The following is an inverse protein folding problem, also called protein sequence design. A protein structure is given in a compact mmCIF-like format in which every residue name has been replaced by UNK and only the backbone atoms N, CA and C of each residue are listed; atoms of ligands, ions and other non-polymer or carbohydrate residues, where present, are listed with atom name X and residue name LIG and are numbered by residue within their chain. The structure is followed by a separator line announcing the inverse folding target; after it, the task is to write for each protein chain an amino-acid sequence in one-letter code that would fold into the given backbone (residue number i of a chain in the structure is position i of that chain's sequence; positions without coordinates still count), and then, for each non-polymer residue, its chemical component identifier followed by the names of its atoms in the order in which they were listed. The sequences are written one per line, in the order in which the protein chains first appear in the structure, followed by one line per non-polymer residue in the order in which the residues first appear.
data_IF_195844668623
#
_entry.id   IF_195844668623
#
_cell.length_a   1.000
_cell.length_b   1.000
_cell.length_c   1.000
_cell.angle_alpha   90.00
_cell.angle_beta   90.00
_cell.angle_gamma   90.00
#
_symmetry.space_group_name_H-M   'P 1'
#
loop_
_entity.id
_entity.type
_entity.pdbx_description
1 polymer ?
#
# COMPACT_ATOMS: atom_id res chain seq x y z
N UNK A 1 74.86 -22.79 -21.20
CA UNK A 1 74.36 -22.40 -19.69
C UNK A 1 73.83 -20.73 -19.99
N UNK A 2 72.48 -20.54 -20.29
CA UNK A 2 71.17 -20.87 -19.66
C UNK A 2 69.94 -20.68 -20.77
N UNK A 3 69.27 -21.75 -21.67
CA UNK A 3 68.34 -21.47 -22.54
C UNK A 3 66.91 -21.15 -21.20
N UNK A 4 66.85 -19.85 -20.49
CA UNK A 4 65.40 -20.18 -19.95
C UNK A 4 65.11 -18.53 -19.07
N UNK A 5 65.49 -17.17 -20.01
CA UNK A 5 64.70 -16.11 -19.70
C UNK A 5 63.18 -16.26 -20.67
N UNK A 6 62.14 -16.69 -20.14
CA UNK A 6 61.04 -16.81 -21.06
C UNK A 6 60.70 -15.24 -21.45
N UNK A 7 60.61 -15.04 -22.44
CA UNK A 7 60.51 -14.56 -23.36
C UNK A 7 59.40 -13.17 -22.88
N UNK A 8 59.49 -12.36 -22.14
CA UNK A 8 58.26 -11.25 -21.51
C UNK A 8 56.95 -11.13 -22.62
N UNK A 9 57.47 -11.45 -23.66
CA UNK A 9 56.43 -11.12 -24.93
C UNK A 9 55.88 -12.17 -25.60
N UNK A 10 56.19 -12.89 -25.15
CA UNK A 10 55.48 -14.93 -25.80
C UNK A 10 54.20 -14.94 -25.29
N UNK A 11 53.28 -15.69 -26.35
CA UNK A 11 52.47 -16.10 -26.29
C UNK A 11 51.95 -17.24 -25.40
N UNK A 12 52.59 -17.95 -24.76
CA UNK A 12 52.79 -18.82 -23.84
C UNK A 12 52.52 -17.83 -22.42
N UNK A 13 52.83 -16.38 -22.26
CA UNK A 13 52.66 -15.74 -20.93
C UNK A 13 51.01 -14.98 -21.40
N UNK A 14 51.17 -14.92 -23.04
CA UNK A 14 49.54 -14.17 -23.32
C UNK A 14 48.30 -15.48 -23.13
N UNK A 15 48.72 -16.38 -23.42
CA UNK A 15 48.10 -18.14 -22.90
C UNK A 15 47.85 -17.94 -21.64
N UNK A 16 48.26 -17.78 -20.87
CA UNK A 16 48.36 -17.70 -19.24
C UNK A 16 47.14 -16.53 -18.58
N UNK A 17 47.21 -15.77 -19.05
CA UNK A 17 45.99 -14.77 -18.80
C UNK A 17 44.63 -14.60 -19.67
N UNK A 18 43.95 -15.47 -18.71
CA UNK A 18 42.11 -15.63 -19.21
C UNK A 18 42.10 -14.02 -20.41
N UNK A 19 41.54 -14.17 -21.86
CA UNK A 19 41.30 -13.09 -22.50
C UNK A 19 39.62 -13.01 -22.37
N UNK A 20 39.85 -12.17 -21.07
CA UNK A 20 38.23 -11.51 -20.58
C UNK A 20 38.21 -10.08 -21.41
N UNK A 21 38.27 -10.19 -22.65
CA UNK A 21 37.55 -9.18 -23.85
C UNK A 21 35.85 -8.44 -22.84
N UNK A 22 35.69 -7.17 -21.98
CA UNK A 22 34.83 -6.83 -22.27
C UNK A 22 33.87 -6.95 -23.56
N UNK A 23 33.48 -8.05 -23.61
CA UNK A 23 32.49 -8.41 -24.67
C UNK A 23 31.58 -7.52 -24.75
N UNK A 24 31.30 -6.94 -26.12
CA UNK A 24 30.41 -5.86 -26.91
C UNK A 24 28.97 -6.49 -26.15
N UNK A 25 28.00 -5.67 -24.78
CA UNK A 25 27.07 -5.81 -24.55
C UNK A 25 25.95 -6.91 -25.50
N UNK A 26 25.84 -8.43 -25.52
CA UNK A 26 24.77 -8.70 -26.39
C UNK A 26 23.55 -8.75 -26.43
N UNK A 27 23.32 -8.32 -25.20
CA UNK A 27 21.76 -8.48 -24.53
C UNK A 27 21.84 -7.21 -23.33
N UNK A 28 20.30 -6.38 -23.52
CA UNK A 28 20.03 -5.78 -22.73
C UNK A 28 20.58 -5.69 -21.14
N UNK A 29 20.28 -6.65 -20.35
CA UNK A 29 20.24 -7.19 -19.54
C UNK A 29 22.00 -7.57 -19.00
N UNK A 30 22.82 -7.90 -20.10
CA UNK A 30 24.04 -8.52 -19.82
C UNK A 30 24.72 -6.60 -19.81
N UNK A 31 24.25 -5.75 -20.83
CA UNK A 31 24.70 -4.58 -20.67
C UNK A 31 24.06 -3.67 -19.11
N UNK A 32 23.03 -3.93 -18.74
CA UNK A 32 22.69 -3.73 -17.17
C UNK A 32 23.89 -4.24 -16.11
N UNK A 33 24.08 -5.59 -16.40
CA UNK A 33 25.15 -6.58 -15.37
C UNK A 33 26.20 -5.57 -15.49
N UNK A 34 27.06 -5.37 -16.61
CA UNK A 34 28.33 -4.49 -16.60
C UNK A 34 28.05 -3.12 -16.56
N UNK A 35 27.04 -2.47 -16.50
CA UNK A 35 26.97 -1.10 -15.75
C UNK A 35 26.75 -1.13 -13.95
N UNK A 36 26.12 -2.21 -13.95
CA UNK A 36 26.44 -2.16 -11.91
C UNK A 36 27.87 -2.67 -11.90
N UNK A 37 28.27 -3.38 -12.32
CA UNK A 37 29.65 -3.90 -12.36
C UNK A 37 31.00 -2.68 -12.17
N UNK A 38 30.40 -2.18 -13.57
CA UNK A 38 31.06 -0.98 -13.41
C UNK A 38 31.12 0.42 -12.57
N UNK A 39 30.00 0.17 -11.85
CA UNK A 39 29.15 1.44 -10.93
C UNK A 39 30.25 0.52 -9.81
N UNK A 40 30.20 -0.33 -9.34
CA UNK A 40 30.39 -1.10 -8.01
C UNK A 40 32.05 -0.83 -7.97
N UNK A 41 32.93 -1.43 -9.30
CA UNK A 41 34.40 -0.94 -9.46
C UNK A 41 34.82 0.52 -9.41
N UNK A 42 33.84 1.32 -9.53
CA UNK A 42 34.19 2.58 -9.22
C UNK A 42 34.16 3.48 -7.80
N UNK A 43 34.92 2.67 -7.23
CA UNK A 43 35.47 3.49 -6.11
C UNK A 43 34.92 4.86 -5.97
N UNK A 44 34.29 5.60 -5.26
CA UNK A 44 34.34 7.35 -5.37
C UNK A 44 35.64 7.81 -5.06
N UNK A 45 36.31 8.08 -6.41
CA UNK A 45 38.03 8.68 -5.71
C UNK A 45 37.42 10.35 -5.07
N UNK A 46 37.69 10.39 -3.60
CA UNK A 46 37.47 11.60 -3.24
C UNK A 46 38.26 12.53 -3.91
N UNK A 47 37.86 13.31 -3.86
CA UNK A 47 38.30 15.00 -4.33
C UNK A 47 39.91 15.25 -3.98
N UNK A 48 40.76 15.74 -4.34
CA UNK A 48 42.17 15.71 -4.03
C UNK A 48 42.10 16.84 -2.72
N UNK A 49 41.41 17.36 -2.27
CA UNK A 49 40.71 18.32 -1.36
C UNK A 49 40.17 17.29 0.06
N UNK A 50 39.43 16.45 0.16
CA UNK A 50 38.82 15.90 0.68
C UNK A 50 40.13 15.05 1.33
N UNK A 51 41.06 14.18 0.50
CA UNK A 51 42.25 13.17 0.65
C UNK A 51 42.89 13.77 1.62
N UNK A 52 43.22 15.24 1.18
CA UNK A 52 44.45 16.10 2.09
C UNK A 52 43.42 16.69 3.43
N UNK A 53 42.37 16.40 3.48
CA UNK A 53 41.49 17.03 4.44
C UNK A 53 41.75 15.68 5.43
N UNK A 54 41.58 14.46 4.90
CA UNK A 54 41.64 13.32 5.92
C UNK A 54 43.20 13.24 6.30
N UNK A 55 44.08 13.19 5.40
CA UNK A 55 45.20 13.25 5.65
C UNK A 55 46.03 14.39 6.64
N UNK A 56 45.37 15.42 6.96
CA UNK A 56 45.80 16.25 7.72
C UNK A 56 44.73 15.90 9.00
N UNK A 57 43.33 15.73 9.30
CA UNK A 57 42.46 15.07 10.37
C UNK A 57 43.76 14.37 10.89
N UNK A 58 43.95 13.27 10.49
CA UNK A 58 44.45 11.52 10.68
C UNK A 58 46.29 12.42 11.55
N UNK A 59 46.52 13.32 10.64
CA UNK A 59 47.97 13.60 11.26
C UNK A 59 47.59 14.49 12.72
N UNK A 60 46.76 15.37 12.38
CA UNK A 60 46.61 16.18 13.86
C UNK A 60 45.97 15.12 15.30
N UNK A 61 45.34 13.91 14.55
CA UNK A 61 44.82 13.47 16.00
C UNK A 61 46.68 12.58 16.45
N UNK A 62 47.00 11.96 15.74
CA UNK A 62 48.02 11.75 16.08
C UNK A 62 49.30 12.69 17.00
N UNK A 63 49.26 12.59 18.36
CA UNK A 63 50.16 12.73 19.00
C UNK A 63 51.65 12.68 18.84
N UNK A 64 52.23 13.53 18.56
CA UNK A 64 54.25 13.99 18.33
C UNK A 64 54.82 12.70 18.88
N UNK A 65 55.18 11.99 18.41
CA UNK A 65 56.08 10.93 19.36
C UNK A 65 57.11 11.14 19.78
N UNK A 66 57.90 10.14 20.65
CA UNK A 66 59.08 10.69 21.62
C UNK A 66 60.03 10.54 21.34
N UNK A 67 60.46 10.11 20.15
CA UNK A 67 61.23 10.31 19.00
C UNK A 67 61.66 11.33 18.34
N UNK A 68 60.39 12.40 18.17
CA UNK A 68 60.67 13.81 17.90
C UNK A 68 61.69 14.19 18.53
N UNK A 69 62.78 15.11 18.18
CA UNK A 69 63.76 15.89 19.01
C UNK A 69 63.21 17.20 19.35
N UNK A 70 62.22 17.65 18.58
CA UNK A 70 61.13 18.51 19.76
C UNK A 70 60.44 18.12 20.87
N UNK A 71 59.90 16.73 20.94
CA UNK A 71 59.20 16.30 22.01
C UNK A 71 60.48 16.06 23.01
N UNK A 72 62.11 15.52 22.36
CA UNK A 72 62.69 15.74 23.41
C UNK A 72 63.80 16.62 24.11
N UNK A 73 63.35 18.06 23.42
CA UNK A 73 63.75 18.88 24.04
C UNK A 73 62.99 19.54 25.17
N UNK A 74 61.72 19.35 24.96
CA UNK A 74 60.90 19.55 25.30
C UNK A 74 60.34 19.25 26.88
N UNK A 75 60.66 17.70 27.22
CA UNK A 75 60.93 16.87 28.16
C UNK A 75 62.16 17.10 29.13
N UNK A 76 63.21 17.87 28.08
CA UNK A 76 63.91 17.85 29.17
C UNK A 76 64.11 19.69 29.73
N UNK A 77 63.69 20.40 29.02
CA UNK A 77 62.55 21.57 29.60
C UNK A 77 61.76 21.14 30.69
N UNK A 78 61.40 20.58 31.20
CA UNK A 78 60.29 19.62 32.34
C UNK A 78 58.67 19.73 31.60
N UNK A 79 58.87 19.50 30.30
CA UNK A 79 57.25 19.32 29.77
C UNK A 79 56.79 18.12 29.98
N UNK A 80 55.74 17.77 30.52
CA UNK A 80 55.27 16.29 30.84
C UNK A 80 53.61 16.19 29.44
N UNK A 81 53.46 15.13 28.60
CA UNK A 81 52.29 14.75 28.44
C UNK A 81 51.24 15.75 28.84
N UNK A 82 50.31 16.06 28.51
CA UNK A 82 49.13 16.99 29.11
C UNK A 82 49.50 17.88 29.96
N UNK A 83 50.84 18.64 30.15
CA UNK A 83 50.81 19.95 31.07
C UNK A 83 51.09 20.70 29.79
N UNK A 84 49.87 22.29 30.21
CA UNK A 84 50.27 23.52 29.65
C UNK A 84 51.61 23.69 30.17
N UNK A 85 51.44 25.01 29.02
CA UNK A 85 53.20 25.76 29.21
C UNK A 85 52.66 26.59 30.02
N UNK A 86 54.34 27.54 30.29
CA UNK A 86 53.60 28.75 31.13
C UNK A 86 53.18 28.68 32.90
N UNK A 87 53.89 29.61 33.52
CA UNK A 87 53.84 30.32 34.83
C UNK A 87 51.87 29.95 35.39
N UNK A 88 51.84 28.58 36.27
CA UNK A 88 50.01 28.50 36.84
C UNK A 88 49.94 30.41 37.28
N UNK A 89 48.80 30.74 36.74
CA UNK A 89 48.11 32.33 37.50
C UNK A 89 46.85 31.84 37.80
N UNK A 90 46.29 31.72 39.38
CA UNK A 90 45.04 31.77 39.53
C UNK A 90 43.77 32.13 38.97
N UNK A 91 43.74 32.73 37.87
CA UNK A 91 42.69 33.24 37.26
C UNK A 91 42.26 32.62 35.71
N UNK A 92 42.97 32.21 35.17
CA UNK A 92 42.73 31.19 34.03
C UNK A 92 43.17 29.56 34.18
N UNK A 93 41.37 28.78 34.71
CA UNK A 93 41.32 27.80 34.62
C UNK A 93 41.35 27.05 33.50
N UNK A 94 41.25 27.59 32.02
CA UNK A 94 41.22 27.35 30.60
C UNK A 94 42.68 27.35 29.85
N UNK A 95 44.03 26.32 30.56
CA UNK A 95 44.68 26.68 29.71
C UNK A 95 44.54 25.59 28.66
N UNK A 96 44.92 25.98 27.46
CA UNK A 96 44.69 25.47 26.21
C UNK A 96 45.88 24.28 26.21
N UNK A 97 45.86 23.18 26.31
CA UNK A 97 46.70 22.20 26.30
C UNK A 97 46.65 21.34 25.35
N UNK A 98 45.50 21.91 24.10
CA UNK A 98 45.73 21.45 22.41
C UNK A 98 45.48 22.81 21.29
N UNK A 99 46.15 22.66 20.52
CA UNK A 99 46.12 23.92 19.50
C UNK A 99 44.85 23.83 18.74
N UNK A 100 45.23 25.59 18.56
CA UNK A 100 44.16 26.01 18.02
C UNK A 100 43.70 25.56 16.69
N UNK A 101 42.71 25.02 16.34
CA UNK A 101 41.91 24.58 15.37
C UNK A 101 41.83 25.38 14.08
N UNK A 102 42.65 25.55 12.46
CA UNK A 102 42.61 26.21 12.05
C UNK A 102 41.75 26.11 11.14
N UNK A 103 40.09 26.43 10.71
CA UNK A 103 39.82 26.60 9.50
C UNK A 103 39.84 26.87 7.77
N UNK A 104 40.65 25.93 7.20
CA UNK A 104 40.56 26.35 5.85
C UNK A 104 39.45 26.16 5.28
N UNK A 105 38.74 27.50 4.44
CA UNK A 105 37.36 27.43 3.21
C UNK A 105 38.53 27.27 1.97
N UNK A 106 38.05 26.60 1.10
CA UNK A 106 38.24 25.88 -0.06
C UNK A 106 37.63 26.32 -1.51
N UNK A 107 36.63 27.34 -0.89
CA UNK A 107 35.68 27.89 -1.45
C UNK A 107 35.84 29.57 -1.63
N UNK A 108 35.33 30.18 -3.04
CA UNK A 108 35.69 31.66 -3.24
C UNK A 108 34.47 32.48 -2.76
N UNK A 109 33.37 31.49 -1.96
CA UNK A 109 32.13 32.15 -2.01
C UNK A 109 31.97 32.89 -0.53
N UNK A 110 31.71 33.70 0.04
CA UNK A 110 31.61 35.24 0.28
C UNK A 110 31.74 34.36 2.44
N UNK A 111 32.14 34.65 3.51
CA UNK A 111 32.03 34.55 4.94
C UNK A 111 30.74 34.64 5.03
N UNK A 112 29.75 33.48 5.53
CA UNK A 112 28.42 33.79 5.92
C UNK A 112 27.45 33.07 4.65
N UNK A 113 27.86 32.97 3.57
CA UNK A 113 26.70 32.71 2.49
C UNK A 113 26.69 30.70 2.92
N UNK A 114 27.96 29.75 3.46
CA UNK A 114 27.65 28.70 3.42
C UNK A 114 26.69 28.13 4.21
N UNK A 115 26.14 29.23 5.60
CA UNK A 115 25.00 28.98 6.56
C UNK A 115 24.02 29.17 6.01
N UNK A 116 24.03 30.45 5.39
CA UNK A 116 22.57 31.01 3.98
C UNK A 116 22.17 29.34 3.49
N UNK A 117 23.19 29.16 3.04
CA UNK A 117 22.97 27.83 1.65
C UNK A 117 22.32 26.58 2.59
N UNK A 118 22.88 26.21 3.46
CA UNK A 118 22.40 25.32 4.01
C UNK A 118 21.01 25.41 4.77
N UNK A 119 20.65 26.51 5.47
CA UNK A 119 19.31 27.41 5.43
C UNK A 119 18.69 26.78 5.04
N UNK A 120 18.80 27.35 4.06
CA UNK A 120 17.71 26.97 2.78
C UNK A 120 17.41 25.30 2.19
N UNK A 121 18.61 25.27 2.25
CA UNK A 121 18.82 23.36 1.70
C UNK A 121 17.55 22.72 2.63
N UNK A 122 17.80 23.12 3.67
CA UNK A 122 17.23 22.47 4.94
C UNK A 122 15.74 22.68 4.89
N UNK A 123 15.06 24.11 4.84
CA UNK A 123 13.75 24.54 4.31
C UNK A 123 13.33 24.58 3.30
N UNK A 124 14.07 24.02 2.12
CA UNK A 124 13.80 23.26 0.69
C UNK A 124 13.51 21.66 1.23
N UNK A 125 14.23 21.13 1.95
CA UNK A 125 14.23 19.69 1.92
C UNK A 125 12.77 19.31 3.01
N UNK A 126 12.51 20.21 3.81
CA UNK A 126 11.35 20.16 4.71
C UNK A 126 10.09 20.37 4.17
N UNK A 127 10.49 21.25 3.21
CA UNK A 127 8.92 21.79 2.61
C UNK A 127 8.88 20.61 1.16
N UNK A 128 9.65 20.24 1.01
CA UNK A 128 9.71 18.71 -0.27
C UNK A 128 8.89 18.01 0.66
N UNK A 129 9.53 17.41 1.92
CA UNK A 129 9.02 16.29 2.88
C UNK A 129 7.41 16.51 3.09
N UNK A 130 6.77 17.97 3.62
CA UNK A 130 5.61 18.54 3.82
C UNK A 130 4.71 18.17 3.30
N UNK A 131 5.09 18.30 1.65
CA UNK A 131 4.29 18.51 0.06
C UNK A 131 3.97 16.69 0.06
N UNK A 132 5.09 16.13 0.33
CA UNK A 132 4.92 14.90 0.05
C UNK A 132 4.36 14.02 0.97
N UNK A 133 4.09 14.22 2.37
CA UNK A 133 3.63 13.80 3.26
C UNK A 133 1.79 13.84 3.16
N UNK A 134 1.39 15.89 3.24
CA UNK A 134 0.18 16.18 2.64
C UNK A 134 -0.47 15.14 1.56
N UNK A 135 0.41 14.89 0.04
CA UNK A 135 0.06 14.18 -0.41
C UNK A 135 -0.58 12.48 -0.22
N UNK A 136 1.13 12.39 0.03
CA UNK A 136 0.40 10.86 1.17
C UNK A 136 -1.00 10.31 1.55
N UNK A 137 -0.98 11.67 2.58
CA UNK A 137 -2.58 11.82 3.89
C UNK A 137 -4.06 11.90 2.43
N UNK A 138 -3.40 12.54 1.34
CA UNK A 138 -4.76 12.81 0.57
C UNK A 138 -4.59 11.72 -0.44
N UNK A 139 -3.56 10.80 -0.50
CA UNK A 139 -4.13 9.36 -0.74
C UNK A 139 -4.66 8.39 -0.15
N UNK A 140 -4.46 7.96 0.82
CA UNK A 140 -4.86 7.78 2.47
C UNK A 140 -6.06 7.76 2.25
N UNK A 141 -6.96 9.08 2.48
CA UNK A 141 -8.21 9.85 2.26
C UNK A 141 -8.87 8.69 1.47
N UNK A 142 -8.66 9.40 -0.14
CA UNK A 142 -9.22 8.82 -0.95
C UNK A 142 -9.23 6.55 -0.97
N UNK A 143 -8.25 6.13 -0.43
CA UNK A 143 -8.08 4.48 -0.47
C UNK A 143 -9.00 4.70 0.83
N UNK A 144 -9.59 5.11 1.82
CA UNK A 144 -10.23 4.78 2.91
C UNK A 144 -11.80 5.13 2.48
N UNK A 145 -11.72 6.01 1.38
CA UNK A 145 -13.19 6.47 1.07
C UNK A 145 -13.65 5.14 -0.11
N UNK A 146 -12.43 4.71 -0.78
CA UNK A 146 -13.15 3.57 -1.89
C UNK A 146 -13.27 1.95 -1.17
N UNK A 147 -12.42 1.87 0.09
CA UNK A 147 -12.83 0.64 1.10
C UNK A 147 -14.27 1.06 1.73
N UNK A 148 -14.50 2.17 2.02
CA UNK A 148 -15.95 2.21 2.69
C UNK A 148 -16.94 2.10 1.33
N UNK A 149 -16.97 2.60 0.22
CA UNK A 149 -17.89 2.13 -0.48
C UNK A 149 -17.78 0.85 -0.75
N UNK A 150 -16.73 0.36 -1.45
CA UNK A 150 -16.55 -1.42 -1.57
C UNK A 150 -17.24 -1.78 -0.58
N UNK A 151 -17.44 -1.46 1.13
CA UNK A 151 -17.47 -2.19 1.69
C UNK A 151 -19.11 -2.54 1.80
N UNK A 152 -19.95 -1.26 1.62
CA UNK A 152 -21.43 -0.73 1.49
C UNK A 152 -22.43 -1.57 0.29
N UNK A 153 -21.32 -1.66 -0.78
CA UNK A 153 -21.38 -2.78 -2.53
C UNK A 153 -21.54 -3.74 -1.39
N UNK A 154 -20.69 -4.48 -1.13
CA UNK A 154 -20.85 -5.73 -0.55
C UNK A 154 -22.21 -6.32 0.51
N UNK A 155 -22.06 -5.17 1.45
CA UNK A 155 -23.20 -5.66 2.13
C UNK A 155 -24.49 -5.49 1.65
N UNK A 156 -24.97 -4.11 0.38
CA UNK A 156 -25.97 -4.55 -0.37
C UNK A 156 -26.42 -5.42 -0.86
N UNK A 157 -25.13 -6.03 -1.34
CA UNK A 157 -25.13 -7.46 -2.42
C UNK A 157 -25.79 -8.72 -1.58
N UNK A 158 -25.05 -8.45 0.16
CA UNK A 158 -25.77 -9.66 0.78
C UNK A 158 -27.25 -9.62 1.24
N UNK A 159 -27.41 -7.88 1.37
CA UNK A 159 -29.20 -7.82 1.38
C UNK A 159 -29.73 -8.30 0.92
N UNK A 160 -29.87 -7.81 -0.46
CA UNK A 160 -30.38 -8.11 -1.75
C UNK A 160 -30.12 -9.70 -1.95
N UNK A 161 -29.04 -10.54 -1.89
CA UNK A 161 -29.30 -12.02 -2.07
C UNK A 161 -30.16 -12.62 -0.58
N UNK A 162 -30.03 -12.07 0.08
CA UNK A 162 -31.41 -12.93 1.21
C UNK A 162 -32.51 -12.47 1.03
N UNK A 163 -32.97 -10.98 0.34
CA UNK A 163 -34.31 -11.22 0.35
C UNK A 163 -34.90 -12.04 -0.99
N UNK A 164 -33.64 -11.96 -2.04
CA UNK A 164 -34.13 -13.03 -3.26
C UNK A 164 -34.28 -14.30 -2.91
N UNK A 165 -33.62 -14.87 -1.48
CA UNK A 165 -33.61 -16.24 -1.03
C UNK A 165 -35.10 -16.33 -0.16
N UNK A 166 -35.38 -15.18 0.61
CA UNK A 166 -36.32 -15.43 1.62
C UNK A 166 -37.47 -15.20 0.52
N UNK A 167 -37.54 -14.83 -0.18
CA UNK A 167 -38.58 -14.57 -1.34
C UNK A 167 -38.94 -15.79 -1.94
N UNK A 168 -38.20 -15.95 -2.64
CA UNK A 168 -38.01 -17.88 -2.92
C UNK A 168 -38.72 -18.37 -2.08
N UNK A 169 -38.27 -18.55 -1.62
CA UNK A 169 -38.83 -20.03 0.14
C UNK A 169 -40.42 -19.00 0.69
N UNK A 170 -40.41 -18.00 0.48
CA UNK A 170 -41.98 -17.86 0.56
C UNK A 170 -42.77 -18.13 -0.54
N UNK A 171 -42.29 -17.93 -1.57
CA UNK A 171 -43.32 -18.28 -2.32
C UNK A 171 -43.36 -19.75 -2.77
N UNK A 172 -42.25 -20.64 -2.33
CA UNK A 172 -42.06 -22.49 -2.52
C UNK A 172 -43.13 -22.26 -1.70
N UNK A 173 -43.11 -22.27 -0.18
CA UNK A 173 -44.33 -22.37 0.83
C UNK A 173 -45.52 -22.41 0.55
N UNK A 174 -45.37 -20.82 0.05
CA UNK A 174 -47.23 -20.62 -0.02
C UNK A 174 -47.97 -21.30 -1.40
N UNK A 175 -47.32 -21.67 -2.30
CA UNK A 175 -47.47 -22.62 -3.10
C UNK A 175 -47.94 -23.70 -2.84
N UNK A 176 -47.11 -24.66 -1.86
CA UNK A 176 -47.76 -25.72 -0.92
C UNK A 176 -48.67 -25.90 -0.17
N UNK A 177 -48.97 -24.74 -0.05
CA UNK A 177 -50.36 -23.80 0.64
C UNK A 177 -51.41 -23.78 -0.59
N UNK A 178 -51.06 -23.91 -2.02
CA UNK A 178 -51.89 -23.09 -2.48
C UNK A 178 -52.63 -22.25 -2.91
N UNK A 179 -51.40 -20.96 -2.55
CA UNK A 179 -52.04 -19.79 -2.79
C UNK A 179 -51.48 -19.48 -3.94
N UNK A 180 -52.39 -18.46 -4.97
CA UNK A 180 -52.06 -18.01 -6.11
C UNK A 180 -51.18 -16.48 -6.37
N UNK A 181 -51.53 -16.05 -5.15
CA UNK A 181 -50.78 -14.76 -5.05
C UNK A 181 -50.40 -14.00 -3.34
N UNK A 182 -49.72 -13.52 -3.80
CA UNK A 182 -48.70 -13.53 -2.37
C UNK A 182 -49.83 -12.01 -1.48
N UNK A 183 -50.09 -12.26 -0.01
CA UNK A 183 -50.46 -11.66 0.36
C UNK A 183 -49.97 -10.07 0.38
N UNK A 184 -48.34 -9.66 0.43
CA UNK A 184 -47.68 -8.51 0.53
C UNK A 184 -46.85 -8.71 -0.83
N UNK A 185 -46.90 -7.61 -1.49
CA UNK A 185 -46.41 -7.11 -2.48
C UNK A 185 -44.85 -7.74 -2.77
N UNK A 186 -44.18 -7.24 -1.33
CA UNK A 186 -42.88 -7.87 -1.01
C UNK A 186 -42.91 -9.17 -0.95
N UNK A 187 -43.22 -10.01 -0.89
CA UNK A 187 -43.25 -11.58 -0.63
C UNK A 187 -42.66 -12.22 -1.56
N UNK A 188 -43.12 -11.95 -2.90
CA UNK A 188 -42.82 -13.18 -3.76
C UNK A 188 -41.91 -12.06 -4.58
N UNK A 189 -40.72 -13.33 -4.87
CA UNK A 189 -40.46 -12.69 -6.71
C UNK A 189 -41.40 -12.47 -7.82
N UNK A 190 -40.98 -11.58 -8.62
CA UNK A 190 -41.67 -10.85 -9.53
C UNK A 190 -40.89 -11.41 -11.34
N UNK A 191 -41.40 -11.86 -11.90
CA UNK A 191 -40.70 -12.26 -13.43
C UNK A 191 -41.14 -10.98 -14.64
N UNK A 192 -40.42 -10.57 -14.77
CA UNK A 192 -40.62 -9.57 -16.12
C UNK A 192 -40.19 -10.18 -17.19
N UNK A 193 -41.65 -10.19 -18.02
CA UNK A 193 -41.75 -10.61 -19.27
C UNK A 193 -41.53 -9.34 -20.35
N UNK A 194 -40.77 -9.21 -21.73
CA UNK A 194 -40.96 -8.60 -22.56
C UNK A 194 -41.86 -8.57 -23.08
N UNK A 195 -43.22 -7.56 -23.86
CA UNK A 195 -43.97 -7.65 -24.42
C UNK A 195 -43.74 -7.36 -26.04
N UNK A 196 -44.03 -8.47 -26.25
CA UNK A 196 -43.74 -8.65 -28.02
C UNK A 196 -44.64 -8.16 -28.87
N UNK A 197 -45.25 -6.81 -29.29
CA UNK A 197 -46.12 -6.30 -30.27
C UNK A 197 -46.11 -7.30 -31.76
N UNK A 198 -46.61 -7.62 -32.02
CA UNK A 198 -46.42 -8.62 -32.88
C UNK A 198 -46.69 -7.68 -34.31
N UNK A 199 -47.23 -6.36 -34.38
CA UNK A 199 -47.15 -5.19 -35.49
C UNK A 199 -46.14 -5.06 -35.69
N UNK A 200 -44.89 -4.93 -34.66
CA UNK A 200 -43.17 -4.67 -35.17
C UNK A 200 -42.39 -4.84 -36.17
N UNK A 201 -43.03 -6.34 -36.53
CA UNK A 201 -41.93 -7.35 -37.21
C UNK A 201 -41.00 -7.20 -38.37
N UNK A 202 -41.06 -5.80 -39.12
CA UNK A 202 -40.02 -5.75 -40.27
C UNK A 202 -39.71 -4.38 -39.67
N UNK A 203 -39.04 -3.91 -39.17
CA UNK A 203 -37.57 -3.08 -39.24
C UNK A 203 -36.26 -3.33 -39.93
N UNK A 204 -35.73 -2.66 -40.59
CA UNK A 204 -34.23 -3.13 -40.66
C UNK A 204 -33.23 -3.62 -39.77
N UNK A 205 -31.98 -4.22 -39.51
CA UNK A 205 -31.26 -4.29 -38.49
C UNK A 205 -30.79 -3.16 -38.16
N UNK A 206 -30.69 -1.82 -38.59
CA UNK A 206 -29.80 -0.75 -38.83
C UNK A 206 -30.57 0.29 -37.93
N UNK A 207 -31.42 0.15 -37.16
CA UNK A 207 -32.10 1.04 -36.42
C UNK A 207 -32.95 0.53 -35.36
N UNK A 208 -32.40 -0.61 -34.63
CA UNK A 208 -32.16 -1.32 -33.02
C UNK A 208 -32.24 -0.61 -32.09
N UNK A 209 -31.81 0.63 -32.35
CA UNK A 209 -30.83 0.97 -31.32
C UNK A 209 -31.86 2.02 -29.95
N UNK A 210 -33.39 2.01 -30.66
CA UNK A 210 -33.88 3.32 -29.67
C UNK A 210 -35.80 2.69 -29.73
N UNK A 211 -35.57 1.36 -29.33
CA UNK A 211 -37.35 0.72 -29.60
C UNK A 211 -37.48 0.82 -28.00
N UNK A 212 -37.82 1.56 -27.51
CA UNK A 212 -38.50 1.84 -25.94
C UNK A 212 -39.42 0.21 -25.64
N UNK A 213 -38.86 -1.00 -25.34
CA UNK A 213 -39.16 -2.40 -24.75
C UNK A 213 -40.34 -1.50 -23.20
N UNK A 214 -41.28 -2.23 -23.97
CA UNK A 214 -42.50 -2.23 -22.84
C UNK A 214 -42.79 -3.67 -22.20
N UNK A 215 -42.67 -3.59 -20.73
CA UNK A 215 -42.61 -4.96 -19.72
C UNK A 215 -43.91 -4.84 -18.92
N UNK A 216 -44.12 -5.98 -18.92
CA UNK A 216 -44.96 -6.77 -17.98
C UNK A 216 -44.85 -7.70 -16.80
N UNK A 217 -45.29 -7.17 -15.84
CA UNK A 217 -44.75 -7.93 -14.24
C UNK A 217 -45.52 -8.97 -13.92
N UNK A 218 -45.53 -9.95 -13.77
CA UNK A 218 -46.14 -11.25 -13.46
C UNK A 218 -45.66 -12.53 -12.16
N UNK A 219 -46.13 -12.85 -11.52
CA UNK A 219 -45.56 -13.63 -10.36
C UNK A 219 -45.57 -15.22 -11.11
N UNK A 220 -45.55 -15.73 -10.67
CA UNK A 220 -45.04 -16.89 -10.95
C UNK A 220 -46.30 -18.13 -11.37
N UNK A 221 -47.37 -17.72 -10.93
CA UNK A 221 -48.75 -18.49 -11.01
C UNK A 221 -49.18 -17.59 -12.36
N UNK A 222 -48.77 -16.51 -12.79
CA UNK A 222 -49.29 -15.98 -14.11
C UNK A 222 -49.97 -14.42 -13.25
N UNK A 223 -50.41 -14.26 -12.55
CA UNK A 223 -51.20 -13.22 -11.86
C UNK A 223 -49.98 -12.12 -11.99
N UNK A 224 -50.93 -10.91 -12.45
CA UNK A 224 -50.36 -9.66 -12.74
C UNK A 224 -49.04 -9.23 -11.35
N UNK A 225 -48.33 -8.54 -11.44
CA UNK A 225 -47.58 -8.07 -10.36
C UNK A 225 -47.41 -6.70 -10.27
N UNK A 226 -46.79 -5.61 -9.76
CA UNK A 226 -45.99 -4.74 -9.88
C UNK A 226 -44.27 -4.31 -10.27
N UNK A 227 -44.12 -3.42 -10.93
CA UNK A 227 -43.36 -3.53 -11.49
C UNK A 227 -42.29 -3.23 -10.07
N UNK A 228 -40.87 -4.27 -9.96
CA UNK A 228 -40.07 -3.84 -9.03
C UNK A 228 -39.03 -3.07 -9.20
N UNK A 229 -38.86 -2.23 -7.78
CA UNK A 229 -37.49 -1.10 -8.00
C UNK A 229 -36.02 -2.09 -8.02
N UNK A 230 -34.96 -1.15 -8.78
CA UNK A 230 -34.15 -2.13 -8.79
C UNK A 230 -33.23 -1.85 -7.30
N UNK A 231 -33.13 -3.29 -6.47
CA UNK A 231 -32.61 -3.13 -5.67
C UNK A 231 -31.12 -2.83 -5.17
N UNK A 232 -30.71 -2.64 -5.98
CA UNK A 232 -28.88 -2.25 -5.95
C UNK A 232 -29.12 -0.26 -5.82
N UNK A 233 -30.21 0.20 -6.70
CA UNK A 233 -30.57 1.59 -6.03
C UNK A 233 -30.81 2.15 -5.38
N UNK A 234 -31.38 1.04 -4.04
CA UNK A 234 -32.42 1.49 -3.18
C UNK A 234 -31.73 1.67 -1.79
N UNK A 235 -31.91 2.44 -1.18
CA UNK A 235 -31.44 3.01 0.53
C UNK A 235 -31.31 1.52 1.32
N UNK A 236 -30.39 1.62 2.27
CA UNK A 236 -29.92 0.40 2.97
C UNK A 236 -31.40 0.13 3.29
N UNK A 237 -32.07 1.21 4.54
CA UNK A 237 -32.95 1.23 5.10
C UNK A 237 -34.07 0.30 4.69
N UNK A 238 -34.65 0.48 3.52
CA UNK A 238 -35.41 -0.13 2.32
C UNK A 238 -35.27 -1.11 2.12
N UNK A 239 -34.28 -1.80 2.22
CA UNK A 239 -33.74 -3.01 1.55
C UNK A 239 -33.98 -3.83 2.89
N UNK A 240 -33.25 -3.24 4.09
CA UNK A 240 -33.82 -3.62 5.29
C UNK A 240 -34.74 -4.03 5.86
N UNK A 241 -35.75 -3.51 5.78
CA UNK A 241 -37.26 -3.08 5.96
C UNK A 241 -37.97 -4.37 5.02
N UNK A 242 -37.55 -4.39 3.71
CA UNK A 242 -38.22 -5.70 2.99
C UNK A 242 -37.69 -6.97 3.26
N UNK A 243 -36.54 -7.03 3.74
CA UNK A 243 -36.15 -8.24 4.27
C UNK A 243 -37.28 -8.57 5.35
N UNK A 244 -36.61 -8.16 6.36
CA UNK A 244 -37.79 -8.17 7.61
C UNK A 244 -39.33 -8.18 7.56
N UNK A 245 -39.61 -7.96 6.19
CA UNK A 245 -40.80 -7.96 6.15
C UNK A 245 -41.30 -9.68 5.40
N UNK A 246 -40.57 -9.95 4.63
CA UNK A 246 -40.24 -11.35 4.21
C UNK A 246 -40.08 -12.09 4.94
N UNK A 247 -38.83 -11.78 6.21
CA UNK A 247 -38.87 -12.76 7.18
C UNK A 247 -39.65 -13.03 8.22
N UNK A 248 -40.02 -11.64 8.61
CA UNK A 248 -41.19 -12.02 9.82
C UNK A 248 -42.79 -12.53 9.28
N UNK A 249 -43.05 -12.23 7.56
CA UNK A 249 -44.02 -13.42 6.99
C UNK A 249 -43.45 -14.80 7.39
N UNK A 250 -42.10 -15.19 6.79
CA UNK A 250 -41.77 -16.77 7.14
C UNK A 250 -42.03 -17.52 8.29
N UNK A 251 -41.59 -16.49 9.22
CA UNK A 251 -41.07 -16.56 11.33
C UNK A 251 -42.68 -16.98 11.22
N UNK A 252 -44.04 -16.21 11.17
CA UNK A 252 -45.03 -15.95 12.21
C UNK A 252 -46.10 -17.60 11.25
N UNK A 253 -45.82 -16.79 9.80
CA UNK A 253 -47.08 -18.08 9.04
C UNK A 253 -46.44 -19.71 8.94
N UNK A 254 -45.21 -19.64 8.56
CA UNK A 254 -44.57 -21.13 7.69
C UNK A 254 -43.59 -21.26 8.80
N UNK A 255 -43.38 -20.92 10.15
CA UNK A 255 -42.15 -21.32 11.02
C UNK A 255 -40.91 -21.33 10.56
N UNK A 256 -40.92 -20.78 9.51
CA UNK A 256 -39.53 -20.73 8.57
C UNK A 256 -38.36 -20.22 8.83
N UNK A 257 -37.15 -20.75 9.12
CA UNK A 257 -35.73 -19.39 9.43
C UNK A 257 -35.01 -20.02 7.70
N UNK A 258 -34.85 -18.65 7.39
CA UNK A 258 -34.16 -18.90 5.78
C UNK A 258 -32.36 -18.67 6.14
N UNK A 259 -32.20 -18.38 7.02
CA UNK A 259 -30.55 -18.69 7.97
C UNK A 259 -30.84 -20.33 8.62
N UNK A 260 -31.65 -21.00 9.31
CA UNK A 260 -31.44 -21.71 9.62
C UNK A 260 -31.46 -22.92 8.60
N UNK A 261 -32.63 -22.58 7.59
CA UNK A 261 -32.90 -23.42 6.69
C UNK A 261 -33.91 -24.61 6.75
N UNK A 262 -34.47 -24.54 8.00
CA UNK A 262 -35.24 -25.70 8.24
C UNK A 262 -37.19 -24.81 8.74
N UNK A 263 -38.01 -25.45 9.28
CA UNK A 263 -39.30 -25.25 9.37
C UNK A 263 -39.25 -25.90 10.60
N UNK A 264 -40.23 -25.09 11.54
CA UNK A 264 -40.58 -25.24 13.02
C UNK A 264 -41.86 -25.94 12.99
N UNK A 265 -42.38 -26.94 14.13
CA UNK A 265 -43.41 -26.81 14.52
C UNK A 265 -44.39 -26.19 14.94
N UNK A 266 -43.91 -24.75 16.09
CA UNK A 266 -44.63 -24.37 16.49
C UNK A 266 -44.01 -22.03 16.41
N UNK A 267 -44.75 -21.30 16.87
CA UNK A 267 -44.43 -20.13 16.97
C UNK A 267 -43.54 -19.88 18.36
N UNK A 268 -43.28 -21.30 19.54
CA UNK A 268 -42.58 -21.15 20.89
C UNK A 268 -41.33 -21.87 20.27
N UNK A 269 -41.60 -22.80 19.14
CA UNK A 269 -40.44 -23.85 18.73
C UNK A 269 -39.43 -22.98 18.00
N UNK A 270 -39.98 -22.52 16.91
CA UNK A 270 -38.53 -21.22 16.09
C UNK A 270 -38.09 -20.05 17.34
N UNK A 271 -38.88 -19.60 18.52
CA UNK A 271 -38.58 -19.15 19.59
C UNK A 271 -37.22 -19.20 20.41
N UNK A 272 -37.83 -20.37 20.51
CA UNK A 272 -36.70 -21.32 21.25
C UNK A 272 -35.10 -21.82 20.57
N UNK A 273 -35.73 -22.40 19.57
CA UNK A 273 -34.46 -23.19 18.66
C UNK A 273 -33.42 -22.57 17.56
N UNK A 274 -34.54 -21.29 16.84
CA UNK A 274 -33.38 -19.87 16.44
C UNK A 274 -32.98 -19.72 17.19
N UNK A 275 -31.32 -19.15 16.70
CA UNK A 275 -30.89 -17.94 16.88
C UNK A 275 -31.19 -16.52 17.06
N UNK A 276 -32.05 -16.18 16.15
CA UNK A 276 -32.64 -14.84 15.95
C UNK A 276 -33.08 -14.95 14.81
N UNK A 277 -34.23 -13.63 14.18
CA UNK A 277 -34.88 -13.20 12.97
C UNK A 277 -33.69 -11.88 12.02
N UNK A 278 -32.84 -12.05 12.74
CA UNK A 278 -31.25 -11.65 11.40
C UNK A 278 -30.09 -12.43 11.22
N UNK A 279 -29.43 -12.24 9.93
CA UNK A 279 -28.67 -12.72 9.73
C UNK A 279 -27.10 -13.09 10.92
N UNK A 280 -27.12 -12.10 11.35
CA UNK A 280 -26.05 -11.81 12.48
C UNK A 280 -26.43 -12.66 13.48
N UNK A 281 -27.65 -12.99 13.85
CA UNK A 281 -27.74 -14.10 14.83
C UNK A 281 -27.49 -15.54 14.43
N UNK A 282 -26.90 -15.80 12.94
CA UNK A 282 -26.91 -17.02 12.81
C UNK A 282 -25.06 -16.78 11.87
N UNK A 283 -24.46 -16.09 12.14
CA UNK A 283 -22.98 -16.11 11.79
C UNK A 283 -22.12 -16.69 12.95
N UNK A 284 -21.95 -18.12 12.54
CA UNK A 284 -20.48 -18.45 13.65
C UNK A 284 -19.63 -17.66 14.33
N UNK A 285 -19.28 -16.99 13.69
CA UNK A 285 -18.49 -15.80 14.35
C UNK A 285 -18.42 -15.26 15.74
N UNK A 286 -19.86 -15.27 16.12
CA UNK A 286 -20.14 -15.31 17.20
C UNK A 286 -20.58 -16.09 18.32
N UNK A 287 -19.67 -17.01 18.11
CA UNK A 287 -19.41 -17.86 19.70
C UNK A 287 -17.83 -17.63 20.07
N UNK A 288 -17.60 -16.69 20.63
CA UNK A 288 -16.58 -16.56 21.76
C UNK A 288 -17.23 -16.53 22.64
#
# INVERSE_FOLDING_TARGET
MSDSEDDYMSEAILGKTEDVKPGIATSREHRRQLEISKREFREPQLKKHELEAHRRHEALNKPVSSENKGFALLAKMGYKPGMSLGKAKEADEERRTEPIGIQIKFGRKGLGHETQEKEHQVERCEAHLKYMAERAKQSDVLAEEFRKKKQEDVATKVVVADIMKSRKACQDLDLREGKSAPEDRYLWPVIREVVVDEQEQFQPKRLRYDVEQKYVYKYSTGELAYEEPDFYTMDSEELDFRLNAVTTYLRSHHHYCVWCGCTYESEEDITANCPGSSRTCHDEDNFE
#
